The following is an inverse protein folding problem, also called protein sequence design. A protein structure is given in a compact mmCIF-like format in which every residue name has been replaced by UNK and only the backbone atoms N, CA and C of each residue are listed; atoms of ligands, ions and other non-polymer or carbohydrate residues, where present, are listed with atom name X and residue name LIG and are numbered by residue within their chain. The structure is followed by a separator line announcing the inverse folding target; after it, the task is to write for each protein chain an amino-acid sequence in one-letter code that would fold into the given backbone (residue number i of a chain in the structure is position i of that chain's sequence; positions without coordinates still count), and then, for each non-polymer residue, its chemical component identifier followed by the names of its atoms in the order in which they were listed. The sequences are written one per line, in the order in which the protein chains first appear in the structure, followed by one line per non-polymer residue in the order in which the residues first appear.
data_IF_318150476935
#
_entry.id   IF_318150476935
#
_cell.length_a   1.000
_cell.length_b   1.000
_cell.length_c   1.000
_cell.angle_alpha   90.00
_cell.angle_beta   90.00
_cell.angle_gamma   90.00
#
_symmetry.space_group_name_H-M   'P 1'
#
loop_
_entity.id
_entity.type
_entity.pdbx_description
1 polymer ?
#
# COMPACT_ATOMS: atom_id res chain seq x y z
N UNK A 1 -55.43 -4.19 -0.53
CA UNK A 1 -54.22 -4.84 -1.04
C UNK A 1 -53.18 -3.88 -0.26
N UNK A 2 -52.38 -4.37 0.87
CA UNK A 2 -51.29 -3.31 2.01
C UNK A 2 -49.76 -3.76 0.97
N UNK A 3 -49.42 -3.25 0.11
CA UNK A 3 -48.09 -2.96 -0.24
C UNK A 3 -47.20 -3.01 1.23
N UNK A 4 -46.29 -4.13 1.51
CA UNK A 4 -45.27 -3.88 2.67
C UNK A 4 -43.85 -3.68 1.61
N UNK A 5 -43.86 -2.65 1.80
CA UNK A 5 -42.46 -1.82 1.12
C UNK A 5 -41.41 -2.44 2.60
N UNK A 6 -40.63 -3.23 2.76
CA UNK A 6 -39.96 -4.03 3.64
C UNK A 6 -38.47 -3.55 2.91
N UNK A 7 -38.12 -2.11 2.65
CA UNK A 7 -36.54 -2.39 2.26
C UNK A 7 -35.80 -2.19 3.93
N UNK A 8 -35.12 -3.79 3.96
CA UNK A 8 -34.13 -4.24 4.64
C UNK A 8 -32.64 -3.38 4.23
N UNK A 9 -32.26 -2.37 4.81
CA UNK A 9 -31.69 -1.72 4.89
C UNK A 9 -30.45 -2.69 5.37
N UNK A 10 -29.63 -3.52 5.03
CA UNK A 10 -28.15 -3.92 5.09
C UNK A 10 -27.37 -3.31 5.77
N UNK A 11 -27.48 -2.89 7.17
CA UNK A 11 -26.38 -2.95 7.87
C UNK A 11 -25.30 -3.09 7.26
N UNK A 12 -24.48 -2.46 6.61
CA UNK A 12 -23.08 -2.62 6.00
C UNK A 12 -21.64 -2.68 6.92
N UNK A 13 -22.04 -3.82 7.25
CA UNK A 13 -20.55 -4.24 8.30
C UNK A 13 -19.04 -3.85 7.75
N UNK A 14 -18.80 -2.73 7.98
CA UNK A 14 -17.76 -1.74 8.09
C UNK A 14 -16.46 -2.86 8.88
N UNK A 15 -15.87 -3.71 7.66
CA UNK A 15 -14.55 -4.61 7.85
C UNK A 15 -13.78 -3.99 8.53
N UNK A 16 -12.99 -3.87 9.93
CA UNK A 16 -12.13 -2.78 10.34
C UNK A 16 -10.91 -3.05 9.17
N UNK A 17 -10.91 -3.97 8.47
CA UNK A 17 -9.64 -4.05 7.52
C UNK A 17 -9.39 -3.19 6.22
N UNK A 18 -10.38 -2.47 6.15
CA UNK A 18 -10.94 -1.27 4.85
C UNK A 18 -10.14 0.25 6.20
N UNK A 19 -9.46 -0.31 7.19
CA UNK A 19 -9.05 0.91 7.73
C UNK A 19 -7.56 1.18 7.13
N UNK A 20 -7.16 -0.19 6.49
CA UNK A 20 -6.01 -0.37 6.01
C UNK A 20 -5.50 0.38 4.75
N UNK A 21 -6.51 0.99 4.29
CA UNK A 21 -6.77 2.18 3.16
C UNK A 21 -6.21 3.11 3.47
N UNK A 22 -6.21 3.35 5.19
CA UNK A 22 -5.20 5.11 5.25
C UNK A 22 -4.05 5.00 5.41
N UNK A 23 -3.20 3.49 5.70
CA UNK A 23 -1.90 3.33 6.08
C UNK A 23 -1.10 4.40 4.98
N UNK A 24 -1.02 4.23 3.69
CA UNK A 24 -0.16 5.15 3.07
C UNK A 24 -0.55 6.80 3.11
N UNK A 25 -1.27 7.12 3.73
CA UNK A 25 -1.45 8.60 4.32
C UNK A 25 -0.54 8.34 6.13
N UNK A 26 -1.13 7.42 6.82
CA UNK A 26 -0.01 7.37 8.07
C UNK A 26 1.47 7.32 7.68
N UNK A 27 1.92 6.43 6.80
CA UNK A 27 3.21 6.33 6.32
C UNK A 27 3.47 7.62 5.34
N UNK A 28 3.13 8.21 4.57
CA UNK A 28 3.53 9.75 4.52
C UNK A 28 3.35 10.68 5.22
N UNK A 29 2.98 11.17 6.04
CA UNK A 29 2.83 11.49 7.59
C UNK A 29 3.97 11.59 8.04
N UNK A 30 3.98 10.12 8.59
CA UNK A 30 5.29 9.87 9.70
C UNK A 30 6.73 10.13 8.43
N UNK A 31 6.60 10.01 7.22
CA UNK A 31 7.86 10.20 6.10
C UNK A 31 8.12 11.54 6.24
N UNK A 32 6.88 12.22 6.23
CA UNK A 32 7.12 13.64 6.27
C UNK A 32 7.38 14.27 7.64
N UNK A 33 7.41 13.79 8.83
CA UNK A 33 7.89 14.19 9.93
C UNK A 33 9.35 13.55 10.25
N UNK A 34 9.69 12.81 9.56
CA UNK A 34 11.03 12.08 9.41
C UNK A 34 11.56 13.33 8.94
N UNK A 35 11.30 13.33 7.97
CA UNK A 35 12.26 14.25 6.79
C UNK A 35 12.33 15.70 7.32
N UNK A 36 10.92 16.41 8.05
CA UNK A 36 10.90 17.63 8.89
C UNK A 36 11.90 18.02 9.88
N UNK A 37 11.65 16.77 10.89
CA UNK A 37 13.22 16.36 11.66
C UNK A 37 14.22 16.61 11.74
N UNK A 38 14.88 16.32 10.41
CA UNK A 38 16.09 16.02 9.61
C UNK A 38 16.73 17.34 9.05
N UNK A 39 16.98 18.43 9.57
CA UNK A 39 17.75 19.36 9.67
C UNK A 39 19.64 19.07 9.59
N UNK A 40 19.90 17.68 9.87
CA UNK A 40 21.25 17.65 10.08
C UNK A 40 22.19 16.40 9.33
N UNK A 41 22.61 16.38 8.59
CA UNK A 41 23.87 15.46 8.13
C UNK A 41 24.32 14.42 8.96
N UNK A 42 23.73 14.05 9.68
CA UNK A 42 24.04 12.99 10.62
C UNK A 42 23.46 11.55 9.92
N UNK A 43 24.60 10.83 10.13
CA UNK A 43 24.93 9.03 10.10
C UNK A 43 23.24 8.48 10.35
N UNK A 44 23.08 8.88 11.08
CA UNK A 44 22.10 8.61 11.96
C UNK A 44 20.47 8.06 11.34
N UNK A 45 20.21 9.28 10.28
CA UNK A 45 19.42 9.71 9.63
C UNK A 45 18.94 8.62 8.68
N UNK A 46 19.95 7.77 7.83
CA UNK A 46 19.93 6.73 6.83
C UNK A 46 19.49 5.69 7.20
N UNK A 47 20.35 5.77 8.28
CA UNK A 47 19.57 4.62 9.22
C UNK A 47 18.45 4.14 9.83
N UNK A 48 17.87 5.22 10.22
CA UNK A 48 16.29 5.88 10.57
C UNK A 48 15.34 5.28 9.46
N UNK A 49 15.88 5.81 8.26
CA UNK A 49 15.00 5.81 7.00
C UNK A 49 14.86 4.21 6.74
N UNK A 50 15.97 3.96 6.62
CA UNK A 50 15.99 2.03 6.46
C UNK A 50 15.44 1.56 7.12
N UNK A 51 15.32 1.87 8.89
CA UNK A 51 14.54 1.01 9.24
C UNK A 51 12.95 1.38 9.30
N UNK A 52 12.74 2.67 9.23
CA UNK A 52 11.02 3.09 8.66
C UNK A 52 11.03 1.96 7.49
N UNK A 53 11.62 2.25 6.34
CA UNK A 53 11.38 1.93 5.00
C UNK A 53 11.02 -0.36 5.06
N UNK A 54 12.12 -0.70 5.71
CA UNK A 54 11.44 -2.20 6.32
C UNK A 54 10.78 -2.09 7.19
N UNK A 55 10.31 -1.19 8.25
CA UNK A 55 8.83 -1.57 8.85
C UNK A 55 7.64 -0.96 8.06
N UNK A 56 7.80 0.19 7.23
CA UNK A 56 6.41 -0.10 6.27
C UNK A 56 6.49 -1.09 5.48
N UNK A 57 7.14 -1.70 4.93
CA UNK A 57 7.25 -2.90 3.93
C UNK A 57 6.64 -3.97 4.58
N UNK A 58 7.21 -4.49 5.83
CA UNK A 58 6.48 -5.41 7.09
C UNK A 58 5.07 -5.15 6.95
N UNK A 59 4.95 -4.07 7.15
CA UNK A 59 3.03 -3.75 7.92
C UNK A 59 2.30 -4.08 6.61
N UNK A 60 3.01 -3.02 5.26
CA UNK A 60 2.36 -3.10 3.79
C UNK A 60 2.13 -4.69 3.77
N UNK A 61 2.90 -5.87 3.62
CA UNK A 61 2.69 -7.18 3.53
C UNK A 61 1.84 -7.68 4.65
N UNK A 62 1.66 -7.22 5.97
CA UNK A 62 0.97 -7.66 6.71
C UNK A 62 -0.35 -7.03 6.52
N UNK A 63 -0.61 -6.10 6.20
CA UNK A 63 -1.74 -5.84 5.59
C UNK A 63 -2.38 -6.44 4.77
N UNK A 64 -1.77 -6.63 3.53
CA UNK A 64 -1.99 -8.02 2.41
C UNK A 64 -2.76 -9.41 3.21
N UNK A 65 -1.68 -9.73 3.87
CA UNK A 65 -2.15 -10.86 4.83
C UNK A 65 -3.83 -10.67 5.81
N UNK A 66 -3.73 -9.52 6.09
CA UNK A 66 -5.17 -9.10 6.81
C UNK A 66 -6.00 -9.37 5.88
N UNK A 67 -6.36 -8.78 4.76
CA UNK A 67 -6.95 -9.26 3.66
C UNK A 67 -7.27 -10.26 3.31
N UNK A 68 -6.37 -10.78 3.14
CA UNK A 68 -6.67 -12.33 2.58
C UNK A 68 -7.49 -13.06 3.61
N UNK A 69 -6.72 -13.35 4.96
CA UNK A 69 -7.18 -14.01 6.44
C UNK A 69 -8.75 -13.19 6.10
N UNK A 70 -9.50 -12.72 5.99
CA UNK A 70 -10.89 -11.54 6.35
C UNK A 70 -11.59 -12.04 4.65
N UNK A 71 -11.29 -12.87 4.01
CA UNK A 71 -11.34 -13.43 2.96
C UNK A 71 -12.26 -12.45 2.05
N UNK A 72 -11.19 -11.41 1.62
CA UNK A 72 -11.54 -10.36 0.59
C UNK A 72 -10.82 -10.71 -0.43
N UNK A 73 -11.55 -10.68 -1.83
CA UNK A 73 -10.36 -10.65 -3.21
C UNK A 73 -9.38 -9.94 -3.28
N UNK A 74 -8.39 -10.62 -3.99
CA UNK A 74 -7.04 -9.89 -4.22
C UNK A 74 -7.32 -8.43 -4.66
N UNK A 75 -7.73 -8.60 -5.74
CA UNK A 75 -8.10 -7.25 -7.04
C UNK A 75 -8.36 -6.76 -5.88
N UNK A 76 -10.45 -6.54 -5.69
CA UNK A 76 -10.37 -5.07 -4.59
C UNK A 76 -9.87 -4.71 -3.76
N UNK A 77 -9.04 -5.86 -3.55
CA UNK A 77 -8.17 -5.52 -1.61
C UNK A 77 -7.09 -4.65 -2.04
N UNK A 78 -6.27 -4.96 -3.17
CA UNK A 78 -5.22 -4.28 -4.02
C UNK A 78 -5.79 -2.69 -4.18
N UNK A 79 -6.95 -3.01 -5.12
CA UNK A 79 -7.00 -1.39 -4.89
C UNK A 79 -7.61 -0.47 -3.99
N UNK A 80 -8.24 -1.02 -2.70
CA UNK A 80 -8.39 -0.19 -2.09
C UNK A 80 -6.98 0.15 -0.83
N UNK A 81 -6.18 -0.91 -0.62
CA UNK A 81 -4.68 -0.50 -0.50
C UNK A 81 -3.92 0.51 -0.93
N UNK A 82 -4.02 0.50 -2.55
CA UNK A 82 -3.26 1.34 -2.89
C UNK A 82 -3.94 2.48 -3.55
N UNK A 83 -5.14 2.51 -3.04
CA UNK A 83 -5.90 4.30 -3.92
C UNK A 83 -5.28 5.73 -3.93
N UNK A 84 -4.58 6.15 -2.88
CA UNK A 84 -4.03 6.89 -2.28
C UNK A 84 -2.54 6.79 -3.38
N UNK A 85 -1.25 5.72 -3.55
CA UNK A 85 -0.56 5.51 -4.40
C UNK A 85 -1.69 5.93 -5.54
N UNK A 86 -2.06 5.32 -6.31
CA UNK A 86 -2.41 5.19 -7.26
C UNK A 86 -3.14 6.79 -7.86
N UNK A 87 -3.69 7.37 -7.08
CA UNK A 87 -4.43 8.60 -7.48
C UNK A 87 -2.84 9.44 -7.67
N UNK A 88 -2.11 9.63 -6.60
CA UNK A 88 -0.71 10.54 -6.66
C UNK A 88 0.20 10.05 -7.90
N UNK A 89 0.38 8.58 -8.31
CA UNK A 89 0.56 8.55 -9.48
C UNK A 89 0.32 8.73 -10.79
N UNK A 90 -1.08 9.02 -10.60
CA UNK A 90 -1.82 9.70 -12.09
C UNK A 90 -1.82 11.01 -11.92
N UNK A 91 -1.66 11.88 -10.41
CA UNK A 91 -1.48 13.21 -10.66
C UNK A 91 0.02 13.59 -11.36
N UNK A 92 0.79 13.14 -10.40
CA UNK A 92 2.82 12.80 -11.09
C UNK A 92 2.58 13.06 -12.55
N UNK A 93 1.68 11.50 -13.26
CA UNK A 93 1.76 11.24 -14.71
C UNK A 93 1.66 12.70 -15.65
N UNK A 94 0.21 12.98 -14.83
CA UNK A 94 -0.18 14.43 -15.37
C UNK A 94 0.37 15.67 -15.51
N UNK A 95 0.78 15.93 -14.54
CA UNK A 95 1.68 16.99 -13.71
C UNK A 95 3.10 17.21 -14.60
N UNK A 96 3.84 15.94 -15.02
CA UNK A 96 4.97 15.37 -15.14
C UNK A 96 4.84 15.95 -17.09
N UNK A 97 4.17 15.41 -17.69
CA UNK A 97 3.90 15.48 -19.27
C UNK A 97 3.06 16.74 -19.21
N UNK A 98 3.08 17.69 -18.31
CA UNK A 98 2.36 19.33 -18.52
C UNK A 98 3.84 19.73 -18.54
N UNK A 99 4.66 19.78 -17.45
CA UNK A 99 5.84 20.23 -16.86
C UNK A 99 6.62 19.82 -18.66
N UNK A 100 7.20 18.78 -18.92
CA UNK A 100 7.96 18.55 -19.76
C UNK A 100 7.36 19.37 -21.41
N UNK A 101 5.93 19.12 -21.51
CA UNK A 101 5.44 20.12 -22.72
C UNK A 101 5.68 21.93 -22.29
N UNK A 102 5.68 22.36 -20.99
CA UNK A 102 5.88 23.53 -20.90
C UNK A 102 7.51 24.02 -20.41
N UNK A 103 8.07 23.55 -20.22
CA UNK A 103 9.49 23.32 -19.93
C UNK A 103 9.71 23.61 -18.76
N UNK A 104 8.83 23.57 -17.77
CA UNK A 104 8.45 23.99 -16.69
C UNK A 104 9.49 23.17 -15.45
N UNK A 105 10.67 23.46 -14.55
CA UNK A 105 10.73 22.77 -13.79
C UNK A 105 10.24 22.84 -12.30
N UNK A 106 9.67 24.32 -12.05
CA UNK A 106 8.90 24.24 -10.80
C UNK A 106 7.53 23.04 -11.51
N UNK A 107 7.40 22.72 -12.05
CA UNK A 107 5.94 21.98 -12.28
C UNK A 107 6.50 20.60 -12.38
N UNK A 108 7.60 20.00 -12.84
CA UNK A 108 8.60 18.95 -12.76
C UNK A 108 8.56 18.78 -10.90
N UNK A 109 8.96 19.82 -10.54
CA UNK A 109 9.38 19.49 -9.12
C UNK A 109 8.32 19.27 -8.26
N UNK A 110 7.23 19.68 -8.21
CA UNK A 110 5.78 19.78 -7.88
C UNK A 110 5.19 18.04 -8.04
N UNK A 111 5.43 17.49 -9.09
CA UNK A 111 4.88 16.36 -9.49
C UNK A 111 5.72 15.38 -8.86
N UNK A 112 7.43 15.52 -8.48
CA UNK A 112 7.74 14.53 -8.14
C UNK A 112 7.84 14.39 -6.99
N UNK A 113 7.27 15.78 -5.93
CA UNK A 113 6.94 15.72 -4.36
C UNK A 113 5.49 15.19 -4.84
N UNK A 114 4.23 15.22 -5.52
CA UNK A 114 3.36 14.71 -5.45
C UNK A 114 3.34 13.15 -5.77
N UNK A 115 4.29 12.95 -6.72
CA UNK A 115 4.33 11.29 -6.66
C UNK A 115 5.22 10.64 -5.46
N UNK A 116 6.06 11.44 -5.05
CA UNK A 116 6.72 10.63 -4.10
C UNK A 116 5.63 10.59 -2.54
N UNK A 117 5.39 11.91 -2.22
CA UNK A 117 4.72 11.88 -1.32
C UNK A 117 3.25 10.74 -0.94
N UNK A 118 2.63 10.58 -2.14
CA UNK A 118 2.10 9.40 -2.56
C UNK A 118 2.25 8.31 -2.19
N UNK A 119 3.54 7.75 -2.45
CA UNK A 119 4.21 6.20 -1.99
C UNK A 119 4.61 6.24 -0.47
N UNK A 120 4.73 7.41 0.40
CA UNK A 120 5.06 7.37 1.54
C UNK A 120 6.39 7.52 2.09
N UNK A 121 6.44 6.43 2.29
CA UNK A 121 8.47 5.67 2.77
C UNK A 121 8.85 4.95 1.59
N UNK A 122 7.80 4.54 1.15
CA UNK A 122 8.25 3.96 0.00
C UNK A 122 9.35 4.28 -0.82
N UNK A 123 8.54 5.50 -1.06
CA UNK A 123 9.78 6.76 -1.89
C UNK A 123 11.26 6.42 -1.51
N UNK A 124 11.40 6.31 -0.48
CA UNK A 124 12.82 5.96 -0.40
C UNK A 124 13.63 4.97 -0.98
N UNK A 125 12.73 3.67 -1.29
CA UNK A 125 13.36 2.65 -2.26
C UNK A 125 13.77 3.78 -3.43
N UNK A 126 13.13 4.21 -4.07
CA UNK A 126 13.17 5.42 -5.23
C UNK A 126 14.18 5.93 -5.46
N UNK A 127 14.25 6.78 -4.07
CA UNK A 127 15.86 7.84 -3.78
C UNK A 127 17.14 7.02 -3.67
N UNK A 128 17.36 5.57 -3.03
CA UNK A 128 18.06 4.98 -3.13
C UNK A 128 18.31 4.34 -4.11
N UNK A 129 17.19 3.86 -5.15
CA UNK A 129 17.83 3.39 -6.68
C UNK A 129 18.63 5.13 -7.85
N UNK A 130 18.06 5.52 -7.10
CA UNK A 130 18.38 6.85 -8.12
C UNK A 130 19.83 7.09 -7.89
N UNK A 131 20.30 7.10 -6.93
CA UNK A 131 21.59 7.24 -6.30
C UNK A 131 22.75 6.07 -7.21
N UNK A 132 22.11 5.19 -7.73
CA UNK A 132 22.81 4.16 -8.60
C UNK A 132 22.50 4.19 -10.21
N UNK A 133 21.40 4.88 -10.49
CA UNK A 133 20.82 4.91 -11.94
C UNK A 133 20.06 6.10 -12.07
N UNK A 134 19.84 6.79 -12.80
CA UNK A 134 19.32 8.22 -12.54
C UNK A 134 17.99 7.68 -13.64
N UNK A 135 16.93 7.23 -12.48
CA UNK A 135 15.82 7.11 -13.10
C UNK A 135 14.98 8.10 -12.53
N UNK A 136 14.76 9.38 -13.08
CA UNK A 136 14.01 10.30 -12.63
C UNK A 136 12.51 10.35 -12.78
N UNK A 137 12.19 9.54 -13.77
CA UNK A 137 11.08 9.60 -14.48
C UNK A 137 10.15 7.85 -13.90
N UNK A 138 11.26 7.38 -13.71
CA UNK A 138 10.51 5.85 -13.13
C UNK A 138 10.61 5.50 -11.80
N UNK A 139 11.14 6.76 -11.05
CA UNK A 139 11.23 6.17 -9.60
C UNK A 139 9.71 5.99 -8.66
N UNK A 140 8.89 7.38 -9.29
CA UNK A 140 7.21 7.04 -8.45
C UNK A 140 6.77 5.58 -8.91
N UNK A 141 6.92 5.61 -10.11
CA UNK A 141 6.58 4.25 -10.62
C UNK A 141 6.87 2.78 -10.28
N UNK A 142 8.45 2.33 -9.99
CA UNK A 142 9.26 1.73 -8.95
C UNK A 142 8.39 1.69 -7.99
N UNK A 143 8.26 2.67 -7.12
CA UNK A 143 7.95 2.71 -5.76
C UNK A 143 6.50 2.19 -5.58
N UNK A 144 5.21 2.41 -6.44
CA UNK A 144 4.53 2.13 -6.61
C UNK A 144 4.01 0.70 -6.97
N UNK A 145 4.65 0.03 -7.80
CA UNK A 145 5.01 -1.36 -8.10
C UNK A 145 5.47 -2.19 -7.52
N UNK A 146 6.76 -1.96 -6.62
CA UNK A 146 7.15 -2.34 -5.23
C UNK A 146 6.05 -2.43 -3.88
N UNK A 147 5.12 -1.73 -3.78
CA UNK A 147 4.62 -1.02 -3.09
C UNK A 147 3.29 -2.47 -2.82
N UNK A 148 2.77 -2.56 -4.23
CA UNK A 148 1.70 -3.53 -4.75
C UNK A 148 2.54 -4.89 -4.56
N UNK A 149 3.45 -5.23 -4.78
CA UNK A 149 4.17 -6.56 -4.98
C UNK A 149 4.31 -7.38 -3.40
N UNK A 150 4.68 -6.05 -2.29
CA UNK A 150 5.03 -6.12 -1.01
C UNK A 150 3.37 -6.53 -0.48
N UNK A 151 1.94 -5.90 -1.04
CA UNK A 151 1.11 -6.01 -0.65
C UNK A 151 0.80 -7.94 -1.32
N UNK A 152 0.97 -8.24 -2.18
CA UNK A 152 0.66 -8.82 -3.08
C UNK A 152 1.52 -10.90 -2.61
N UNK A 153 2.52 -10.64 -1.88
CA UNK A 153 3.04 -11.39 -1.30
C UNK A 153 2.46 -11.41 0.46
N UNK A 154 2.32 -10.41 0.90
CA UNK A 154 1.68 -10.92 2.08
C UNK A 154 0.17 -11.87 1.76
N UNK A 155 -0.75 -10.89 0.95
CA UNK A 155 -2.10 -11.42 0.65
C UNK A 155 -1.59 -13.11 0.40
N UNK A 156 -0.63 -13.91 -0.49
CA UNK A 156 -0.20 -15.02 -0.87
C UNK A 156 -0.15 -15.72 0.52
N UNK A 157 0.54 -15.09 1.53
CA UNK A 157 1.12 -15.52 2.67
C UNK A 157 -0.11 -15.87 3.86
N UNK A 158 -1.03 -14.75 3.77
CA UNK A 158 -2.53 -14.88 4.24
C UNK A 158 -3.02 -15.70 3.56
N UNK A 159 -3.60 -16.37 2.87
CA UNK A 159 -3.94 -17.25 1.95
C UNK A 159 -3.73 -18.73 2.35
N UNK A 160 -2.51 -18.06 2.27
CA UNK A 160 -1.81 -20.50 2.31
C UNK A 160 -2.34 -20.42 3.75
N UNK A 161 -2.11 -19.76 4.43
CA UNK A 161 -2.46 -20.23 6.28
C UNK A 161 -3.50 -20.30 6.32
N UNK A 162 -4.83 -19.88 5.71
CA UNK A 162 -6.09 -20.64 5.88
C UNK A 162 -6.55 -21.49 4.90
N UNK A 163 -5.82 -22.11 3.80
CA UNK A 163 -5.89 -22.72 2.80
C UNK A 163 -5.36 -24.16 4.24
N UNK A 164 -4.40 -23.97 4.72
CA UNK A 164 -3.77 -25.20 5.59
C UNK A 164 -4.78 -25.70 6.67
N UNK A 165 -5.02 -24.59 7.61
CA UNK A 165 -6.13 -24.38 8.56
C UNK A 165 -7.81 -24.84 8.03
N UNK A 166 -8.12 -24.90 6.72
CA UNK A 166 -9.44 -25.43 6.02
C UNK A 166 -8.73 -27.22 5.97
N UNK A 167 -7.65 -27.42 5.32
CA UNK A 167 -6.96 -28.84 5.61
C UNK A 167 -7.43 -29.78 6.49
N UNK A 168 -7.20 -29.39 7.30
CA UNK A 168 -6.61 -29.76 8.91
C UNK A 168 -8.17 -30.03 9.61
N UNK A 169 -8.83 -29.41 9.40
CA UNK A 169 -10.10 -29.15 9.35
C UNK A 169 -11.66 -30.21 9.15
N UNK A 170 -11.14 -30.29 7.86
CA UNK A 170 -11.81 -31.44 6.99
C UNK A 170 -11.36 -32.70 7.35
N UNK A 171 -9.75 -33.13 7.39
CA UNK A 171 -9.34 -34.06 7.90
C UNK A 171 -10.11 -34.78 9.48
N UNK A 172 -10.13 -33.77 10.32
CA UNK A 172 -10.76 -34.20 11.88
C UNK A 172 -11.45 -34.10 11.48
N UNK A 173 -12.97 -33.47 10.71
CA UNK A 173 -14.20 -34.06 10.82
C UNK A 173 -14.15 -35.50 9.85
N UNK A 174 -13.59 -36.21 8.66
CA UNK A 174 -13.66 -37.23 8.20
C UNK A 174 -12.67 -38.31 9.69
N UNK A 175 -12.19 -37.97 10.43
CA UNK A 175 -11.83 -39.30 11.29
C UNK A 175 -12.81 -38.83 12.47
N UNK A 176 -13.97 -38.14 12.57
CA UNK A 176 -14.63 -38.39 13.62
C UNK A 176 -15.79 -39.42 13.41
N UNK A 177 -16.44 -38.84 11.75
CA UNK A 177 -17.42 -40.24 11.10
C UNK A 177 -16.67 -41.07 11.25
N UNK A 178 -15.75 -41.78 11.06
CA UNK A 178 -15.35 -43.11 11.00
C UNK A 178 -15.18 -43.86 12.68
N UNK A 179 -15.39 -43.43 13.26
CA UNK A 179 -15.86 -44.33 14.48
C UNK A 179 -17.15 -44.88 14.65
#
# INVERSE_FOLDING_TARGET
MKKDNTTSTKKQIFKPVYLCALFPILSTALYLLVMGTSTTEDFGFGALAIIGFIAVTAAWGYIGALFARTRNLLLPSAIIAHILPTITTVIYTVLYLIAQVNESTELEDLAVLIGGLGTGFFGILGTLLYAIIPLSLFEVYINFVYSILVFIIGFAIGASTIGKKRDIASIKNKLQFKK
#
